data_IF_340446696391
#
_entry.id   IF_340446696391
#
_cell.length_a   1.000
_cell.length_b   1.000
_cell.length_c   1.000
_cell.angle_alpha   90.00
_cell.angle_beta   90.00
_cell.angle_gamma   90.00
#
_symmetry.space_group_name_H-M   'P 1'
#
loop_
_entity.id
_entity.type
_entity.pdbx_description
1 polymer ?
#
# COMPACT_ATOMS: atom_id res chain seq x y z
N UNK A 1 3.59 12.32 -2.87
CA UNK A 1 3.54 11.03 -3.28
C UNK A 1 3.73 10.60 -1.36
N UNK A 2 2.91 9.96 -1.37
CA UNK A 2 2.96 9.49 0.49
C UNK A 2 2.91 7.79 0.64
N UNK A 3 3.73 7.13 0.99
CA UNK A 3 3.49 5.82 1.40
C UNK A 3 3.43 5.60 2.49
N UNK A 4 2.60 5.01 3.03
CA UNK A 4 2.72 4.40 4.55
C UNK A 4 3.31 3.13 4.66
N UNK A 5 3.79 3.01 6.11
CA UNK A 5 4.22 1.77 6.89
C UNK A 5 3.78 0.95 7.30
N UNK A 6 3.15 -0.41 6.96
CA UNK A 6 2.25 -1.18 7.47
C UNK A 6 2.56 -2.00 8.41
N UNK A 7 1.87 -2.42 9.33
CA UNK A 7 1.62 -3.62 9.74
C UNK A 7 2.44 -4.83 9.90
N UNK A 8 3.18 -5.16 11.18
CA UNK A 8 4.27 -6.17 10.85
C UNK A 8 3.69 -7.77 11.32
N UNK A 9 3.77 -8.94 11.06
CA UNK A 9 3.37 -9.97 11.20
C UNK A 9 4.47 -10.88 10.79
N UNK A 10 5.25 -11.72 12.04
CA UNK A 10 6.27 -12.76 11.56
C UNK A 10 7.67 -12.05 11.06
N UNK A 11 7.64 -10.56 11.18
CA UNK A 11 8.83 -9.82 10.76
C UNK A 11 9.01 -9.63 8.65
N UNK A 12 7.28 -9.83 8.90
CA UNK A 12 6.84 -8.97 6.85
C UNK A 12 6.15 -8.27 7.44
N UNK A 13 6.39 -6.80 6.13
CA UNK A 13 6.16 -5.91 6.37
C UNK A 13 5.19 -5.31 4.94
N UNK A 14 4.07 -4.64 5.00
CA UNK A 14 3.05 -4.63 3.72
C UNK A 14 3.55 -3.33 3.29
N UNK A 15 3.72 -2.57 2.11
CA UNK A 15 3.57 -1.27 1.84
C UNK A 15 2.68 -1.07 1.22
N UNK A 16 2.16 0.42 1.34
CA UNK A 16 1.13 1.11 0.62
C UNK A 16 1.27 2.63 0.02
N UNK A 17 1.21 2.68 -1.20
CA UNK A 17 1.36 3.42 -2.20
C UNK A 17 -0.01 4.37 -2.58
N UNK A 18 -0.25 5.48 -2.20
CA UNK A 18 -1.60 6.62 -2.17
C UNK A 18 -1.57 7.41 -3.29
N UNK A 19 -1.69 7.43 -4.50
CA UNK A 19 -2.48 8.62 -5.36
C UNK A 19 -3.74 9.03 -5.04
N UNK A 20 -3.35 10.44 -4.83
CA UNK A 20 -4.82 11.10 -4.39
C UNK A 20 -5.27 12.29 -5.29
N UNK A 21 -4.03 12.36 -6.08
CA UNK A 21 -4.25 12.64 -7.85
C UNK A 21 -5.79 12.41 -8.41
N UNK A 22 -6.29 11.09 -8.40
CA UNK A 22 -7.01 9.93 -8.99
C UNK A 22 -8.44 10.34 -8.14
N UNK A 23 -9.80 10.37 -8.97
CA UNK A 23 -10.81 10.23 -8.37
C UNK A 23 -11.26 8.85 -8.80
N UNK A 24 -11.70 7.40 -8.70
CA UNK A 24 -11.68 7.68 -6.65
C UNK A 24 -10.02 7.61 -6.95
N UNK A 25 -9.56 8.10 -5.52
CA UNK A 25 -8.51 8.05 -5.16
C UNK A 25 -7.57 6.25 -5.10
N UNK A 26 -6.41 6.08 -5.96
CA UNK A 26 -5.97 4.71 -6.03
C UNK A 26 -4.73 4.40 -4.65
N UNK A 27 -4.92 3.60 -4.06
CA UNK A 27 -4.36 2.59 -3.54
C UNK A 27 -3.57 1.29 -3.96
N UNK A 28 -2.29 1.78 -3.87
CA UNK A 28 -1.49 0.04 -4.38
C UNK A 28 -0.86 -0.53 -3.07
N UNK A 29 -1.27 -2.20 -3.39
CA UNK A 29 -0.58 -2.69 -1.57
C UNK A 29 0.21 -3.69 -2.24
N UNK A 30 1.83 -3.81 -1.52
CA UNK A 30 2.18 -4.86 -1.49
C UNK A 30 2.28 -5.64 -0.72
N UNK A 31 1.70 -7.04 -0.64
CA UNK A 31 1.02 -7.49 0.36
C UNK A 31 2.14 -9.26 0.75
N UNK A 32 3.34 -9.02 2.08
CA UNK A 32 4.19 -9.89 1.69
C UNK A 32 3.75 -10.98 2.80
N UNK A 33 2.48 -10.92 3.29
CA UNK A 33 2.06 -11.80 4.22
C UNK A 33 1.66 -13.06 3.93
N UNK A 34 1.70 -13.53 1.88
CA UNK A 34 1.58 -14.70 1.50
C UNK A 34 2.85 -14.22 1.08
N UNK A 35 3.47 -15.59 0.46
CA UNK A 35 4.20 -16.59 -0.39
C UNK A 35 3.29 -17.14 -1.30
N UNK A 36 3.90 -16.78 -2.83
CA UNK A 36 4.25 -15.67 -2.94
C UNK A 36 3.79 -14.38 -2.64
N UNK A 37 4.40 -13.26 -2.47
CA UNK A 37 3.64 -11.51 -1.90
C UNK A 37 3.04 -11.36 -3.75
N UNK A 38 1.43 -10.51 -2.81
CA UNK A 38 0.43 -9.95 -4.50
C UNK A 38 0.31 -8.17 -4.21
N UNK A 39 0.00 -7.85 -5.49
CA UNK A 39 -0.39 -6.66 -5.77
C UNK A 39 -1.61 -6.67 -5.49
N UNK A 40 -2.02 -5.99 -4.62
CA UNK A 40 -3.43 -5.58 -4.68
C UNK A 40 -3.96 -3.87 -4.83
N UNK A 41 -4.58 -3.47 -5.80
CA UNK A 41 -4.76 -2.29 -5.78
C UNK A 41 -6.38 -1.88 -5.39
N UNK A 42 -6.10 -1.21 -4.85
CA UNK A 42 -7.89 -0.68 -3.90
C UNK A 42 -7.86 0.89 -4.51
N UNK A 43 -9.34 1.04 -4.83
CA UNK A 43 -9.96 2.37 -4.69
C UNK A 43 -10.59 2.43 -3.97
N UNK A 44 -10.77 4.04 -3.50
CA UNK A 44 -11.40 4.57 -2.04
C UNK A 44 -11.68 5.88 -2.92
N UNK A 45 -13.28 5.76 -2.78
CA UNK A 45 -13.84 7.00 -2.91
C UNK A 45 -14.04 7.87 -2.09
N UNK A 46 -13.66 9.54 -1.72
CA UNK A 46 -13.68 10.27 -1.18
C UNK A 46 -14.93 10.93 -0.76
N UNK A 47 -15.97 11.18 -2.02
CA UNK A 47 -17.10 11.45 -1.62
C UNK A 47 -17.86 10.29 -0.94
N UNK A 48 -17.50 9.31 -0.13
CA UNK A 48 -18.15 8.52 0.65
C UNK A 48 -17.45 8.57 2.31
N UNK A 49 -18.33 8.45 2.86
CA UNK A 49 -17.53 8.64 4.66
C UNK A 49 -16.54 7.26 5.03
N UNK A 50 -17.30 6.27 4.27
CA UNK A 50 -16.50 4.97 4.89
C UNK A 50 -15.06 5.35 3.70
N UNK A 51 -15.00 6.05 2.76
CA UNK A 51 -13.67 5.82 2.14
C UNK A 51 -12.77 6.95 2.69
N UNK A 52 -13.57 7.93 2.74
CA UNK A 52 -13.02 9.05 3.64
C UNK A 52 -12.28 8.71 5.28
N UNK A 53 -12.57 7.92 5.91
CA UNK A 53 -12.47 7.46 7.50
C UNK A 53 -11.12 6.25 7.28
N UNK A 54 -11.14 5.54 5.89
CA UNK A 54 -10.06 4.55 5.77
C UNK A 54 -8.61 5.34 5.30
N UNK A 55 -9.04 6.59 4.32
CA UNK A 55 -8.08 7.21 4.04
C UNK A 55 -6.67 8.12 5.04
N UNK A 56 -8.05 8.96 5.98
CA UNK A 56 -7.46 9.08 6.98
C UNK A 56 -7.02 8.43 8.43
N UNK A 57 -7.47 7.27 8.07
CA UNK A 57 -6.42 6.11 9.58
C UNK A 57 -5.22 5.94 8.88
N UNK A 58 -5.04 5.44 7.42
CA UNK A 58 -3.90 5.27 6.96
C UNK A 58 -2.78 6.61 7.06
N UNK A 59 -3.07 7.67 7.11
CA UNK A 59 -2.55 9.17 7.64
C UNK A 59 -1.98 8.77 9.09
N UNK A 60 -2.85 8.54 9.49
CA UNK A 60 -2.67 9.33 11.34
C UNK A 60 -1.74 8.12 11.51
N UNK A 61 -1.68 6.42 11.87
CA UNK A 61 -1.20 5.42 12.30
C UNK A 61 0.52 5.13 11.46
N UNK A 62 0.58 5.50 10.18
CA UNK A 62 1.41 4.60 9.67
C UNK A 62 2.49 5.81 9.22
N UNK A 63 4.07 6.28 9.62
CA UNK A 63 5.04 6.83 9.47
C UNK A 63 5.14 6.57 7.39
N UNK A 64 5.31 7.54 7.03
CA UNK A 64 5.88 7.89 5.50
C UNK A 64 7.32 7.81 5.17
N UNK A 65 7.01 6.83 4.04
CA UNK A 65 8.40 6.53 3.51
C UNK A 65 8.79 7.27 1.98
N UNK A 66 9.77 6.72 1.79
CA UNK A 66 9.72 8.12 0.17
C UNK A 66 9.72 6.91 -0.78
N UNK A 67 10.10 7.67 -2.01
CA UNK A 67 9.79 6.48 -3.36
C UNK A 67 10.49 5.87 -3.37
N UNK A 68 11.92 6.04 -2.91
CA UNK A 68 13.22 5.22 -3.16
C UNK A 68 13.06 4.04 -2.26
N UNK A 69 12.56 4.04 -1.15
CA UNK A 69 12.29 2.93 -0.32
C UNK A 69 11.34 2.19 -1.25
N UNK A 70 10.15 2.83 -1.65
CA UNK A 70 9.28 1.79 -1.74
C UNK A 70 9.48 0.93 -3.58
N UNK A 71 9.75 1.84 -4.63
CA UNK A 71 10.72 1.01 -5.33
C UNK A 71 11.76 -0.12 -4.87
N UNK A 72 13.02 -0.25 -3.85
CA UNK A 72 13.32 -1.43 -3.24
C UNK A 72 12.73 -2.00 -2.90
N UNK A 73 11.18 -1.66 -2.09
CA UNK A 73 10.63 -2.78 -1.27
C UNK A 73 9.93 -3.62 -2.40
N UNK A 74 8.86 -2.77 -3.48
CA UNK A 74 8.65 -3.37 -4.62
C UNK A 74 9.16 -4.03 -6.05
N UNK A 75 10.56 -3.81 -5.99
CA UNK A 75 12.18 -4.88 -6.19
C UNK A 75 12.21 -5.96 -5.56
N UNK A 76 12.20 -5.83 -4.42
CA UNK A 76 12.42 -7.32 -3.79
C UNK A 76 10.62 -8.14 -3.91
N UNK A 77 9.94 -7.86 -3.60
CA UNK A 77 8.68 -8.36 -3.70
C UNK A 77 8.74 -9.25 -5.26
N UNK A 78 8.93 -8.13 -6.18
CA UNK A 78 8.84 -8.78 -7.67
C UNK A 78 10.07 -10.05 -8.02
N UNK A 79 10.94 -9.63 -7.23
CA UNK A 79 12.15 -10.72 -7.49
C UNK A 79 11.77 -12.11 -6.68
N UNK A 80 10.62 -12.44 -6.08
CA UNK A 80 10.03 -13.88 -5.74
C UNK A 80 8.81 -13.68 -7.30
N UNK A 81 8.40 -14.70 -7.78
CA UNK A 81 7.53 -15.11 -8.42
C UNK A 81 6.32 -14.63 -8.24
N UNK A 82 5.30 -13.22 -8.83
CA UNK A 82 4.41 -12.37 -8.31
C UNK A 82 3.04 -12.85 -8.95
N UNK A 83 1.63 -12.98 -8.30
CA UNK A 83 0.43 -13.12 -8.97
C UNK A 83 -0.46 -11.62 -8.45
N UNK A 84 -0.71 -11.14 -10.13
CA UNK A 84 -1.90 -10.34 -9.39
C UNK A 84 -3.21 -11.07 -9.35
N UNK A 85 -4.01 -10.47 -8.55
CA UNK A 85 -5.28 -10.36 -8.33
C UNK A 85 -6.38 -9.83 -8.70
#
# INVERSE_FOLDING_TARGET
>A
MFYAKCYQRDGLFNFYKVDETKNPIVVEVVCFLNDPPHLRVDTYSSDTPSGRIEIDALKNYYPRISEDEYKTAFAKATATNFKIL
#
